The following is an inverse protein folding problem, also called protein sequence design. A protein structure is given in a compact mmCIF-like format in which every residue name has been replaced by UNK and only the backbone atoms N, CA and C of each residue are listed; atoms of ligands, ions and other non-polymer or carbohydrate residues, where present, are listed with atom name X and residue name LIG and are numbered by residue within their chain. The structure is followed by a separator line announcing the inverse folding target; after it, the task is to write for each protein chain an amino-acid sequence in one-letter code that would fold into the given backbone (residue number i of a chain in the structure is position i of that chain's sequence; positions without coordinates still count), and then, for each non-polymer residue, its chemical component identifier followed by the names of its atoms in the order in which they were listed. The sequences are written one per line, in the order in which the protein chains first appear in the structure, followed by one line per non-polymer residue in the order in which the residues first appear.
data_IF_500869647283
#
_entry.id   IF_500869647283
#
_cell.length_a   1.000
_cell.length_b   1.000
_cell.length_c   1.000
_cell.angle_alpha   90.00
_cell.angle_beta   90.00
_cell.angle_gamma   90.00
#
_symmetry.space_group_name_H-M   'P 1'
#
loop_
_entity.id
_entity.type
_entity.pdbx_description
1 polymer ?
#
# COMPACT_ATOMS: atom_id res chain seq x y z
N UNK A 1 -7.08 38.89 -51.14
CA UNK A 1 -6.52 39.24 -49.35
C UNK A 1 -7.22 39.16 -48.79
N UNK A 2 -6.64 38.40 -46.87
CA UNK A 2 -5.21 37.99 -46.32
C UNK A 2 -5.76 37.18 -45.62
N UNK A 3 -5.62 35.86 -45.53
CA UNK A 3 -5.28 34.86 -44.43
C UNK A 3 -4.96 35.81 -42.85
N UNK A 4 -5.61 35.54 -42.10
CA UNK A 4 -5.60 35.75 -40.66
C UNK A 4 -5.59 34.01 -40.10
N UNK A 5 -4.23 33.64 -40.22
CA UNK A 5 -3.69 32.62 -39.97
C UNK A 5 -3.71 33.10 -37.63
N UNK A 6 -4.08 31.78 -37.25
CA UNK A 6 -3.25 31.54 -35.80
C UNK A 6 -4.17 31.58 -34.77
N UNK A 7 -3.97 29.62 -34.38
CA UNK A 7 -4.37 29.55 -32.67
C UNK A 7 -4.48 30.38 -31.62
N UNK A 8 -5.96 29.58 -31.13
CA UNK A 8 -5.61 29.49 -29.93
C UNK A 8 -6.07 27.72 -29.66
N UNK A 9 -4.99 27.51 -28.98
CA UNK A 9 -5.08 26.19 -28.09
C UNK A 9 -5.88 26.30 -26.98
N UNK A 10 -7.15 25.68 -26.88
CA UNK A 10 -7.15 25.22 -25.79
C UNK A 10 -6.65 24.01 -24.94
N UNK A 11 -5.68 24.56 -24.43
CA UNK A 11 -5.15 23.65 -23.19
C UNK A 11 -6.06 22.93 -22.71
N UNK A 12 -5.64 21.39 -23.01
CA UNK A 12 -6.49 20.26 -22.40
C UNK A 12 -4.75 20.55 -20.53
N UNK A 13 -5.70 21.04 -19.82
CA UNK A 13 -5.00 20.40 -18.78
C UNK A 13 -5.44 19.50 -17.96
N UNK A 14 -4.44 18.24 -18.49
CA UNK A 14 -4.54 17.28 -17.86
C UNK A 14 -3.54 17.52 -16.97
N UNK A 15 -4.60 17.48 -15.33
CA UNK A 15 -4.04 17.46 -14.08
C UNK A 15 -3.77 16.43 -13.72
N UNK A 16 -2.18 16.17 -14.23
CA UNK A 16 -1.47 14.82 -13.76
C UNK A 16 -1.15 15.15 -12.31
N UNK A 17 -1.34 14.37 -11.72
CA UNK A 17 -0.91 14.79 -10.05
C UNK A 17 0.18 13.54 -9.80
N UNK A 18 1.35 14.64 -10.12
CA UNK A 18 2.84 14.07 -10.08
C UNK A 18 2.28 13.92 -8.42
N UNK A 19 1.90 12.95 -8.24
CA UNK A 19 2.32 12.33 -6.48
C UNK A 19 3.44 12.12 -6.49
N UNK A 20 4.46 12.82 -5.97
CA UNK A 20 5.93 12.63 -5.63
C UNK A 20 5.61 11.13 -4.63
N UNK A 21 5.87 10.25 -4.94
CA UNK A 21 5.94 9.20 -4.14
C UNK A 21 7.14 9.10 -2.85
N UNK A 22 5.74 9.70 -1.79
CA UNK A 22 6.41 9.59 -0.50
C UNK A 22 7.20 8.04 0.23
N UNK A 23 8.06 8.60 0.23
CA UNK A 23 9.69 7.56 0.77
C UNK A 23 9.68 8.11 2.36
N UNK A 24 9.30 7.43 3.30
CA UNK A 24 9.59 7.73 4.96
C UNK A 24 10.64 6.75 5.53
N UNK A 25 11.70 7.28 6.15
CA UNK A 25 12.35 5.92 6.41
C UNK A 25 11.99 5.86 8.42
N UNK A 26 12.16 4.66 8.64
CA UNK A 26 11.17 4.23 9.90
C UNK A 26 12.27 3.36 10.59
N UNK A 27 12.29 3.28 11.70
CA UNK A 27 13.06 2.35 12.26
C UNK A 27 12.46 1.64 13.28
N UNK A 28 12.43 0.09 12.76
CA UNK A 28 12.11 -0.92 13.49
C UNK A 28 13.22 -1.62 13.82
N UNK A 29 12.73 -3.26 15.16
CA UNK A 29 14.20 -3.40 16.16
C UNK A 29 15.27 -3.96 15.77
N UNK A 30 15.03 -4.52 14.07
CA UNK A 30 16.43 -4.65 13.15
C UNK A 30 16.66 -4.41 12.78
N UNK A 31 16.55 -3.61 12.02
CA UNK A 31 17.35 -2.04 11.29
C UNK A 31 16.65 -0.88 11.32
N UNK A 32 16.91 0.35 10.40
CA UNK A 32 15.97 0.94 9.24
C UNK A 32 15.91 0.28 8.35
N UNK A 33 14.37 1.04 7.65
CA UNK A 33 13.72 0.26 6.74
C UNK A 33 13.37 2.27 5.88
N UNK A 34 13.30 2.03 4.45
CA UNK A 34 12.69 2.70 3.56
C UNK A 34 11.35 2.38 3.39
N UNK A 35 9.91 3.01 3.63
CA UNK A 35 8.54 2.56 3.57
C UNK A 35 7.89 3.63 2.44
N UNK A 36 6.83 3.10 1.35
CA UNK A 36 5.98 3.56 0.42
C UNK A 36 4.61 3.21 0.47
N UNK A 37 3.56 3.59 0.35
CA UNK A 37 2.14 3.46 0.01
C UNK A 37 2.02 3.14 -1.04
N UNK A 38 3.00 3.31 -2.37
CA UNK A 38 2.95 3.18 -3.59
C UNK A 38 3.37 1.92 -4.63
N UNK A 39 2.93 0.86 -4.89
CA UNK A 39 3.47 0.15 -5.69
C UNK A 39 2.96 0.20 -6.84
N UNK A 40 3.50 -0.96 -7.65
CA UNK A 40 2.63 -1.33 -9.54
C UNK A 40 1.43 -1.89 -9.48
N UNK A 41 0.50 -2.50 -8.55
CA UNK A 41 -0.22 -2.70 -7.79
C UNK A 41 -1.57 -2.30 -7.00
N UNK A 42 -2.94 -2.29 -7.08
CA UNK A 42 -3.55 -1.19 -6.44
C UNK A 42 -4.31 -2.34 -5.06
N UNK A 43 -3.30 -2.18 -4.29
CA UNK A 43 -2.73 -2.48 -2.88
C UNK A 43 -3.91 -2.22 -1.86
N UNK A 44 -4.15 -1.08 -1.75
CA UNK A 44 -4.90 -0.30 -1.07
C UNK A 44 -6.48 -0.43 -1.12
N UNK A 45 -7.21 -1.19 0.37
CA UNK A 45 -8.57 -1.93 0.00
C UNK A 45 -8.43 -2.60 1.72
N UNK A 46 -9.28 -3.08 1.74
CA UNK A 46 -9.75 -3.90 2.88
C UNK A 46 -9.94 -5.28 2.96
N UNK A 47 -8.78 -6.03 2.98
CA UNK A 47 -8.62 -7.78 2.81
C UNK A 47 -9.57 -8.21 4.65
N UNK A 48 -10.15 -9.54 3.67
CA UNK A 48 -10.96 -9.91 4.45
C UNK A 48 -10.04 -11.50 4.73
N UNK A 49 -10.77 -11.46 6.00
CA UNK A 49 -10.18 -13.40 6.43
C UNK A 49 -11.06 -14.43 5.60
N UNK A 50 -10.89 -15.59 5.47
CA UNK A 50 -11.71 -16.56 5.27
C UNK A 50 -13.17 -16.90 5.48
N UNK A 51 -14.07 -16.97 4.46
CA UNK A 51 -15.25 -16.61 4.85
C UNK A 51 -15.44 -15.40 4.70
N UNK A 52 -14.84 -14.03 4.02
CA UNK A 52 -15.35 -12.83 3.94
C UNK A 52 -15.54 -11.90 5.19
N UNK A 53 -15.40 -12.84 5.97
CA UNK A 53 -15.77 -11.93 7.34
C UNK A 53 -14.77 -11.12 8.21
N UNK A 54 -15.50 -10.65 9.09
CA UNK A 54 -13.91 -9.86 10.08
C UNK A 54 -13.11 -11.35 10.58
N UNK A 55 -12.16 -11.30 11.08
CA UNK A 55 -11.21 -9.77 11.26
C UNK A 55 -10.74 -9.03 9.60
N UNK A 56 -10.69 -7.69 9.89
CA UNK A 56 -10.78 -6.95 8.39
C UNK A 56 -8.91 -6.21 8.68
N UNK A 57 -8.04 -6.33 8.01
CA UNK A 57 -7.22 -5.27 7.49
C UNK A 57 -7.47 -4.29 6.52
N UNK A 58 -7.91 -2.85 6.84
CA UNK A 58 -7.91 -2.13 5.68
C UNK A 58 -6.31 -1.05 5.44
N UNK A 59 -6.44 -0.90 4.25
CA UNK A 59 -5.39 -0.23 4.08
C UNK A 59 -5.28 1.04 3.16
N UNK A 60 -5.09 2.33 3.66
CA UNK A 60 -5.76 3.85 3.48
C UNK A 60 -4.55 3.99 2.50
N UNK A 61 -4.80 5.11 1.02
CA UNK A 61 -3.75 5.29 0.11
C UNK A 61 -2.80 6.40 1.01
N UNK A 62 -2.91 7.41 1.87
CA UNK A 62 -2.72 7.83 2.52
C UNK A 62 -1.67 7.03 3.62
N UNK A 63 -1.65 5.93 3.86
CA UNK A 63 -0.67 5.29 4.86
C UNK A 63 -0.87 5.21 6.24
N UNK A 64 -2.31 5.68 6.00
CA UNK A 64 -3.50 4.75 6.80
C UNK A 64 -4.03 3.87 7.62
N UNK A 65 -4.58 3.01 8.10
CA UNK A 65 -5.26 2.00 8.18
C UNK A 65 -6.23 1.19 9.39
N UNK A 66 -6.65 0.37 9.27
CA UNK A 66 -7.36 -0.40 11.05
C UNK A 66 -6.90 -1.77 10.40
N UNK A 67 -6.40 -1.97 11.56
CA UNK A 67 -6.35 -3.53 11.58
C UNK A 67 -6.87 -4.12 12.79
N UNK A 68 -7.45 -5.58 12.61
CA UNK A 68 -8.50 -6.09 13.70
C UNK A 68 -7.83 -7.32 13.91
N UNK A 69 -7.61 -7.51 15.22
CA UNK A 69 -7.10 -9.23 15.58
C UNK A 69 -8.43 -10.24 16.22
N UNK A 70 -8.10 -11.32 16.21
CA UNK A 70 -9.09 -12.39 16.00
C UNK A 70 -10.14 -12.15 17.18
N UNK A 71 -9.69 -11.18 18.39
CA UNK A 71 -10.90 -11.00 18.99
C UNK A 71 -11.47 -9.76 18.42
N UNK A 72 -11.52 -9.28 17.63
CA UNK A 72 -12.38 -8.59 16.76
C UNK A 72 -12.08 -7.23 17.42
N UNK A 73 -11.19 -6.62 17.94
CA UNK A 73 -10.67 -5.20 18.74
C UNK A 73 -9.97 -4.94 17.62
N UNK A 74 -10.37 -3.56 16.86
CA UNK A 74 -10.06 -2.88 16.16
C UNK A 74 -9.04 -1.95 16.59
N UNK A 75 -7.79 -1.87 16.00
CA UNK A 75 -6.43 -1.00 16.12
C UNK A 75 -6.28 0.08 14.79
N UNK A 76 -6.18 1.73 14.61
CA UNK A 76 -5.53 2.12 13.82
C UNK A 76 -4.25 2.40 13.31
N UNK A 77 -4.32 2.03 12.61
CA UNK A 77 -2.19 1.35 12.10
C UNK A 77 -2.12 3.16 11.06
N UNK A 78 -1.11 3.29 10.89
CA UNK A 78 0.07 4.00 10.01
C UNK A 78 0.95 2.19 9.38
N UNK A 79 1.00 2.40 8.19
CA UNK A 79 1.56 1.43 7.29
C UNK A 79 2.11 1.72 6.29
N UNK A 80 3.17 0.81 5.44
CA UNK A 80 3.75 1.61 4.49
C UNK A 80 4.75 0.08 3.56
N UNK A 81 4.73 -0.21 2.33
CA UNK A 81 5.67 -1.26 1.53
C UNK A 81 6.82 -0.86 1.87
N UNK A 82 7.86 -1.91 2.16
CA UNK A 82 9.14 -1.57 2.42
C UNK A 82 9.92 -1.52 0.53
N UNK A 83 10.73 -0.18 0.28
CA UNK A 83 11.23 0.07 -0.81
C UNK A 83 12.77 0.35 -0.19
N UNK A 84 13.66 0.95 -1.45
CA UNK A 84 14.87 1.31 -1.70
C UNK A 84 14.45 2.85 -1.41
N UNK A 85 15.77 3.82 -0.71
CA UNK A 85 15.34 5.16 -0.69
C UNK A 85 15.02 6.13 -1.58
N UNK A 86 15.70 5.66 -3.24
CA UNK A 86 14.39 6.37 -3.93
C UNK A 86 12.83 6.02 -4.27
N UNK A 87 12.13 5.66 -3.31
CA UNK A 87 11.17 4.73 -3.68
C UNK A 87 11.09 3.35 -4.16
N UNK A 88 11.90 2.99 -4.81
CA UNK A 88 11.50 1.50 -5.86
C UNK A 88 11.42 0.53 -4.90
N UNK A 89 10.31 -0.63 -4.76
CA UNK A 89 9.02 -1.14 -3.79
C UNK A 89 10.64 -2.76 -3.58
N UNK A 90 10.64 -2.61 -2.74
CA UNK A 90 11.51 -4.36 -2.18
C UNK A 90 10.80 -5.16 -2.25
N UNK A 91 10.60 -6.37 -3.46
CA UNK A 91 10.36 -7.59 -3.42
C UNK A 91 10.61 -8.93 -3.74
N UNK A 92 10.20 -10.02 -3.55
CA UNK A 92 10.50 -11.40 -3.97
C UNK A 92 10.41 -12.03 -5.33
N UNK A 93 10.14 -11.75 -6.12
CA UNK A 93 9.57 -12.52 -7.37
C UNK A 93 9.57 -13.88 -7.35
N UNK A 94 8.12 -14.61 -7.55
CA UNK A 94 8.31 -15.76 -7.97
C UNK A 94 7.96 -16.25 -9.14
N UNK A 95 7.56 -17.83 -9.36
CA UNK A 95 7.03 -17.76 -10.87
C UNK A 95 5.53 -16.63 -11.49
N UNK A 96 4.60 -17.36 -10.07
CA UNK A 96 3.01 -16.82 -10.28
C UNK A 96 2.97 -15.78 -9.03
N UNK A 97 3.82 -14.90 -8.39
CA UNK A 97 3.77 -14.55 -7.29
C UNK A 97 4.32 -13.53 -6.66
N UNK A 98 4.45 -12.27 -6.09
CA UNK A 98 5.72 -11.48 -5.54
C UNK A 98 5.21 -11.22 -4.47
N UNK A 99 6.31 -10.97 -2.98
CA UNK A 99 6.21 -11.04 -2.23
C UNK A 99 6.80 -9.57 -1.53
N UNK A 100 6.31 -9.13 -0.79
CA UNK A 100 6.65 -7.51 -0.21
C UNK A 100 6.74 -8.05 1.11
N UNK A 101 7.60 -6.76 1.71
CA UNK A 101 7.61 -6.59 3.39
C UNK A 101 6.71 -5.49 3.56
N UNK A 102 5.60 -5.75 4.35
CA UNK A 102 4.33 -4.65 4.88
C UNK A 102 5.16 -4.09 6.01
N UNK A 103 5.15 -3.23 6.66
CA UNK A 103 5.30 -2.55 7.79
C UNK A 103 4.45 -1.65 8.32
N UNK A 104 3.56 -2.15 9.42
CA UNK A 104 2.93 -1.16 10.18
C UNK A 104 3.33 -1.03 11.57
N UNK A 105 2.32 0.07 11.74
CA UNK A 105 2.56 0.70 13.38
C UNK A 105 0.89 0.87 14.51
N UNK A 106 0.75 0.49 15.18
CA UNK A 106 -0.38 1.50 15.69
C UNK A 106 -0.34 2.95 15.96
N UNK A 107 -1.64 3.41 15.22
CA UNK A 107 -1.52 5.13 15.93
C UNK A 107 -1.85 5.29 17.48
N UNK A 108 -2.41 4.82 17.85
CA UNK A 108 -3.00 5.47 18.70
C UNK A 108 -1.98 4.77 20.25
N UNK A 109 -0.94 4.70 20.31
CA UNK A 109 0.14 4.44 21.09
C UNK A 109 -0.25 5.54 22.03
N UNK A 110 -1.39 5.91 22.92
CA UNK A 110 -1.01 6.46 24.36
C UNK A 110 -1.47 5.18 25.78
N UNK A 111 -0.01 4.46 25.74
CA UNK A 111 -0.28 3.98 26.73
C UNK A 111 1.14 3.57 27.38
N UNK A 112 1.46 4.08 28.69
CA UNK A 112 2.52 4.01 29.70
C UNK A 112 3.21 2.64 29.65
N UNK A 113 3.14 1.62 28.82
CA UNK A 113 4.02 0.22 28.65
C UNK A 113 4.50 0.27 27.38
N UNK A 114 6.44 0.60 27.41
CA UNK A 114 6.95 0.77 26.17
C UNK A 114 7.24 -0.21 24.96
N UNK A 115 5.74 -0.83 24.46
CA UNK A 115 5.82 -1.79 23.58
C UNK A 115 4.96 -1.54 22.29
N UNK A 116 4.54 -0.57 22.70
CA UNK A 116 2.86 0.21 21.34
C UNK A 116 3.52 0.90 20.11
N UNK A 117 4.88 1.17 20.08
CA UNK A 117 5.68 2.40 19.12
C UNK A 117 6.10 1.62 17.80
N UNK A 118 6.00 0.39 17.97
CA UNK A 118 7.18 -0.53 17.25
C UNK A 118 6.72 -0.96 15.98
N UNK A 119 7.20 -0.53 14.71
CA UNK A 119 7.19 -0.92 13.70
C UNK A 119 7.39 -2.47 13.42
N UNK A 120 6.30 -2.94 12.86
CA UNK A 120 6.12 -4.81 12.99
C UNK A 120 5.81 -4.77 11.35
N UNK A 121 6.56 -6.08 11.31
CA UNK A 121 6.71 -6.60 10.15
C UNK A 121 5.52 -7.81 9.80
N UNK A 122 4.73 -7.15 8.73
CA UNK A 122 3.99 -8.21 7.89
C UNK A 122 4.25 -8.69 6.73
N UNK A 123 4.16 -9.95 6.36
CA UNK A 123 4.12 -10.65 4.98
C UNK A 123 3.05 -10.23 4.15
N UNK A 124 3.37 -9.96 3.11
CA UNK A 124 2.55 -9.29 1.95
C UNK A 124 2.88 -10.21 0.58
N UNK A 125 1.68 -10.78 0.15
CA UNK A 125 1.90 -11.68 -1.55
C UNK A 125 0.68 -11.16 -2.27
N UNK A 126 1.10 -11.09 -3.37
CA UNK A 126 0.47 -10.96 -4.90
C UNK A 126 0.32 -12.26 -5.37
N UNK A 127 -0.94 -12.93 -5.67
CA UNK A 127 -0.57 -14.47 -6.64
C UNK A 127 -1.73 -14.34 -8.05
N UNK A 128 -0.39 -13.73 -8.90
CA UNK A 128 -0.67 -13.45 -10.01
C UNK A 128 -1.72 -14.11 -11.26
N UNK A 129 -2.02 -15.26 -11.24
CA UNK A 129 -3.09 -16.67 -11.43
C UNK A 129 -4.80 -16.02 -11.17
N UNK A 130 -4.42 -15.69 -9.71
CA UNK A 130 -5.37 -16.09 -8.53
C UNK A 130 -6.15 -14.98 -8.57
N UNK A 131 -4.86 -13.85 -9.36
CA UNK A 131 -5.98 -12.41 -9.11
C UNK A 131 -5.88 -11.77 -7.15
N UNK A 132 -4.86 -12.46 -6.64
CA UNK A 132 -5.33 -12.07 -4.99
C UNK A 132 -4.19 -11.59 -4.54
N UNK A 133 -4.57 -10.99 -3.40
CA UNK A 133 -3.31 -9.92 -2.57
C UNK A 133 -3.79 -11.12 -1.58
N UNK A 134 -2.83 -11.37 -0.56
CA UNK A 134 -2.82 -11.59 0.97
C UNK A 134 -1.91 -10.81 2.05
N UNK A 135 -1.79 -10.64 2.93
CA UNK A 135 -1.73 -10.24 4.29
C UNK A 135 -1.42 -10.73 5.29
N UNK A 136 -0.03 -11.25 5.70
CA UNK A 136 -0.17 -12.32 6.52
C UNK A 136 -0.52 -14.12 6.57
N UNK A 137 -1.15 -14.10 4.57
CA UNK A 137 -1.34 -15.81 4.48
C UNK A 137 -2.87 -15.82 4.19
N UNK A 138 -3.85 -15.10 5.23
CA UNK A 138 -4.72 -15.76 5.76
C UNK A 138 -6.00 -14.21 5.30
N UNK A 139 -5.64 -12.96 5.14
CA UNK A 139 -6.53 -12.11 4.81
C UNK A 139 -6.28 -11.67 3.60
N UNK A 140 -7.26 -11.71 2.52
CA UNK A 140 -7.21 -11.22 1.33
C UNK A 140 -8.39 -10.35 0.77
N UNK A 141 -7.66 -9.55 -0.52
CA UNK A 141 -8.16 -8.91 -1.48
C UNK A 141 -8.45 -9.44 -3.26
N UNK A 142 -9.34 -9.39 -3.47
CA UNK A 142 -8.79 -9.31 -4.95
C UNK A 142 -8.42 -8.39 -5.76
N UNK A 143 -7.86 -8.24 -6.99
CA UNK A 143 -7.66 -7.21 -7.35
C UNK A 143 -7.47 -7.05 -9.37
N UNK A 144 -7.97 -6.53 -9.88
CA UNK A 144 -8.15 -6.18 -11.16
C UNK A 144 -6.70 -5.81 -11.62
N UNK A 145 -6.06 -6.30 -12.72
CA UNK A 145 -5.56 -5.46 -13.37
C UNK A 145 -5.84 -4.01 -14.21
N UNK A 146 -5.90 -3.18 -13.76
CA UNK A 146 -6.29 -1.81 -15.03
C UNK A 146 -5.74 -2.16 -15.75
N UNK A 147 -6.14 -2.50 -16.81
CA UNK A 147 -5.88 -2.41 -18.80
C UNK A 147 -5.49 -1.14 -19.02
N UNK A 148 -4.01 -0.77 -19.09
CA UNK A 148 -3.48 -0.01 -19.77
C UNK A 148 -3.76 0.05 -21.16
N UNK A 149 -4.95 0.28 -21.67
CA UNK A 149 -5.05 0.48 -23.32
C UNK A 149 -3.49 1.20 -23.59
N UNK A 150 -2.73 0.76 -24.16
CA UNK A 150 -1.38 0.94 -24.90
C UNK A 150 -2.22 1.80 -26.24
#
# INVERSE_FOLDING_TARGET
MKSLTLLFFTLLLSVTYSYAQKVEKITAKDGSYYITTTIDYPITGTYLSEGGTEPIVQLNPDGTGVFQLDDLSKTTIVWGMECFEDGIPKYQKGFNYAVYSLWYKNREAHSETNTKEEWTYAHFSIHFEKKKMFILGERSKDYVEESIIK
#
